data_IF_721654625830
#
_entry.id   IF_721654625830
#
_cell.length_a   1.000
_cell.length_b   1.000
_cell.length_c   1.000
_cell.angle_alpha   90.00
_cell.angle_beta   90.00
_cell.angle_gamma   90.00
#
_symmetry.space_group_name_H-M   'P 1'
#
loop_
_entity.id
_entity.type
_entity.pdbx_description
1 polymer ?
#
# COMPACT_ATOMS: atom_id res chain seq x y z
N UNK A 1 -5.95 51.17 34.34
CA UNK A 1 -7.10 50.25 34.13
C UNK A 1 -6.98 49.66 32.38
N UNK A 2 -6.68 51.32 31.60
CA UNK A 2 -6.77 50.94 29.97
C UNK A 2 -6.01 50.08 29.21
N UNK A 3 -4.40 49.40 30.36
CA UNK A 3 -3.83 48.09 29.90
C UNK A 3 -4.00 47.13 30.42
N UNK A 4 -5.07 46.63 31.73
CA UNK A 4 -5.61 45.57 31.74
C UNK A 4 -6.72 44.91 30.70
N UNK A 5 -7.05 46.01 30.32
CA UNK A 5 -8.69 45.56 29.36
C UNK A 5 -7.98 45.40 28.17
N UNK A 6 -6.74 45.67 27.56
CA UNK A 6 -6.24 45.61 26.44
C UNK A 6 -6.03 44.07 26.18
N UNK A 7 -4.96 43.78 27.82
CA UNK A 7 -4.39 41.95 28.16
C UNK A 7 -5.45 41.43 28.09
N UNK A 8 -6.65 41.59 28.50
CA UNK A 8 -7.97 40.93 28.77
C UNK A 8 -8.59 40.66 27.33
N UNK A 9 -8.74 41.37 26.51
CA UNK A 9 -9.01 41.30 24.60
C UNK A 9 -7.94 40.60 24.03
N UNK A 10 -6.85 40.35 24.52
CA UNK A 10 -5.84 39.46 23.88
C UNK A 10 -6.09 38.23 24.16
N UNK A 11 -6.39 37.92 25.55
CA UNK A 11 -7.17 36.09 26.01
C UNK A 11 -8.04 36.06 25.32
N UNK A 12 -9.38 36.61 24.88
CA UNK A 12 -10.21 36.37 24.07
C UNK A 12 -10.21 35.58 22.81
N UNK A 13 -9.00 35.99 21.96
CA UNK A 13 -8.67 35.51 20.67
C UNK A 13 -8.21 34.11 20.38
N UNK A 14 -8.08 33.56 21.17
CA UNK A 14 -7.72 32.65 21.35
C UNK A 14 -8.84 31.17 20.80
N UNK A 15 -8.32 31.77 19.21
CA UNK A 15 -9.67 30.80 18.31
C UNK A 15 -9.74 29.48 18.63
N UNK A 16 -11.31 28.99 18.40
CA UNK A 16 -11.39 27.62 18.91
C UNK A 16 -10.60 26.45 18.40
N UNK A 17 -9.50 26.37 18.77
CA UNK A 17 -8.30 24.81 18.01
C UNK A 17 -9.54 24.16 18.54
N UNK A 18 -10.59 23.32 17.34
CA UNK A 18 -11.18 22.29 17.52
C UNK A 18 -9.71 20.74 18.04
N UNK A 19 -9.61 20.60 18.67
CA UNK A 19 -9.18 19.08 19.31
C UNK A 19 -9.70 18.50 18.40
N UNK A 20 -8.74 17.34 17.67
CA UNK A 20 -9.22 16.14 16.74
C UNK A 20 -9.92 15.51 18.02
N UNK A 21 -11.23 14.93 18.10
CA UNK A 21 -11.44 13.74 19.14
C UNK A 21 -10.87 12.54 18.37
N UNK A 22 -9.84 12.28 19.15
CA UNK A 22 -9.30 10.75 18.93
C UNK A 22 -10.37 9.64 19.38
N UNK A 23 -10.67 8.66 18.81
CA UNK A 23 -11.93 7.75 18.89
C UNK A 23 -11.21 6.67 18.46
N UNK A 24 -10.94 5.59 19.66
CA UNK A 24 -10.51 4.34 19.20
C UNK A 24 -11.68 2.93 18.27
N UNK A 25 -11.25 2.98 16.94
CA UNK A 25 -12.25 1.80 16.11
C UNK A 25 -11.89 1.06 16.45
N UNK A 26 -11.00 0.24 16.34
CA UNK A 26 -10.55 -1.17 16.11
C UNK A 26 -9.45 -1.40 17.51
N UNK A 27 -9.25 -2.76 18.11
CA UNK A 27 -8.36 -3.12 18.97
C UNK A 27 -8.14 -4.66 18.16
N UNK A 28 -6.66 -4.83 17.70
CA UNK A 28 -5.72 -5.90 17.15
C UNK A 28 -4.74 -6.65 18.19
N UNK A 29 -4.84 -7.21 18.45
CA UNK A 29 -3.89 -7.77 19.63
C UNK A 29 -3.67 -6.81 20.70
N UNK A 30 -2.39 -6.13 20.62
CA UNK A 30 -1.56 -5.40 21.07
C UNK A 30 -1.89 -3.80 20.40
N UNK A 31 -2.47 -3.57 19.31
CA UNK A 31 -2.69 -2.33 18.54
C UNK A 31 -3.68 -1.65 18.37
N UNK A 32 -3.82 -0.53 18.47
CA UNK A 32 -5.41 -0.12 18.50
C UNK A 32 -5.15 1.26 17.24
N UNK A 33 -6.26 0.96 16.59
CA UNK A 33 -6.21 1.64 15.55
C UNK A 33 -7.19 2.75 15.90
N UNK A 34 -7.40 4.21 15.86
CA UNK A 34 -7.88 5.40 15.53
C UNK A 34 -8.61 5.92 14.09
N UNK A 35 -9.67 6.17 14.43
CA UNK A 35 -10.19 7.52 13.30
C UNK A 35 -8.86 8.36 12.77
N UNK A 36 -7.95 8.57 13.23
CA UNK A 36 -7.08 9.80 13.46
C UNK A 36 -6.26 8.49 12.21
N UNK A 37 -5.81 7.38 12.56
CA UNK A 37 -5.11 6.67 12.14
C UNK A 37 -5.49 6.22 10.28
N UNK A 38 -7.13 6.32 10.39
CA UNK A 38 -7.57 5.23 9.17
C UNK A 38 -7.63 6.67 8.44
N UNK A 39 -7.72 8.44 8.93
CA UNK A 39 -7.66 9.32 7.82
C UNK A 39 -6.09 9.41 7.46
N UNK A 40 -5.44 9.20 8.60
CA UNK A 40 -4.06 8.77 8.03
C UNK A 40 -3.52 8.18 6.42
N UNK A 41 -4.61 6.95 6.68
CA UNK A 41 -4.34 6.22 5.82
C UNK A 41 -5.12 6.11 4.36
N UNK A 42 -5.64 7.26 4.54
CA UNK A 42 -6.62 7.54 3.81
C UNK A 42 -6.07 8.53 2.75
N UNK A 43 -5.29 9.71 3.28
CA UNK A 43 -4.52 9.89 2.53
C UNK A 43 -3.22 9.74 1.86
N UNK A 44 -2.26 8.81 2.73
CA UNK A 44 -1.71 7.64 1.97
C UNK A 44 -2.15 6.76 0.34
N UNK A 45 -3.11 6.33 0.77
CA UNK A 45 -3.62 5.95 -0.46
C UNK A 45 -4.14 6.79 -0.99
N UNK A 46 -4.44 7.92 -1.06
CA UNK A 46 -5.14 8.86 -2.37
C UNK A 46 -3.76 9.54 -2.92
N UNK A 47 -2.76 9.56 -1.90
CA UNK A 47 -1.28 10.17 -2.76
C UNK A 47 -0.72 9.32 -3.31
N UNK A 48 -0.78 7.72 -3.39
CA UNK A 48 -0.31 6.72 -4.32
C UNK A 48 -0.77 6.45 -5.03
N UNK A 49 -2.17 6.36 -4.78
CA UNK A 49 -3.22 6.36 -6.26
C UNK A 49 -4.12 7.25 -6.35
N UNK A 50 -4.05 7.89 -7.54
CA UNK A 50 -4.60 9.13 -7.70
C UNK A 50 -6.27 8.49 -8.31
N UNK A 51 -6.52 7.13 -8.99
CA UNK A 51 -7.99 6.77 -9.18
C UNK A 51 -8.53 6.72 -8.13
N UNK A 52 -8.45 6.48 -7.35
CA UNK A 52 -9.28 6.45 -5.58
C UNK A 52 -9.95 7.98 -5.49
N UNK A 53 -9.71 9.14 -5.92
CA UNK A 53 -10.51 10.36 -6.26
C UNK A 53 -11.49 10.43 -7.16
N UNK A 54 -11.66 9.61 -7.74
CA UNK A 54 -12.89 9.06 -8.32
C UNK A 54 -14.27 8.64 -7.34
N UNK A 55 -13.59 7.71 -6.19
CA UNK A 55 -15.17 7.29 -5.85
C UNK A 55 -15.32 8.44 -4.20
N UNK A 56 -16.14 7.87 -3.68
CA UNK A 56 -16.80 8.86 -2.87
C UNK A 56 -16.09 8.40 -1.54
N UNK A 57 -15.84 9.35 -0.65
CA UNK A 57 -14.99 9.50 0.66
C UNK A 57 -15.25 8.33 1.37
N UNK A 58 -16.50 7.55 1.52
CA UNK A 58 -17.00 7.05 2.47
C UNK A 58 -16.01 5.45 1.49
N UNK A 59 -16.66 5.11 0.75
CA UNK A 59 -15.90 3.89 -0.10
C UNK A 59 -14.04 4.19 0.19
N UNK A 60 -13.72 5.29 -0.19
CA UNK A 60 -12.06 5.17 0.65
C UNK A 60 -11.87 5.48 1.14
N UNK A 61 -12.63 5.98 2.40
CA UNK A 61 -12.66 5.32 4.09
C UNK A 61 -12.51 4.16 4.43
N UNK A 62 -13.40 2.90 4.08
CA UNK A 62 -13.36 1.63 4.10
C UNK A 62 -12.36 0.68 3.51
N UNK A 63 -11.86 1.26 2.54
CA UNK A 63 -10.94 0.88 1.32
C UNK A 63 -9.39 1.19 2.90
N UNK A 64 -9.67 2.40 3.15
CA UNK A 64 -8.28 2.79 4.15
C UNK A 64 -8.55 2.08 5.43
N UNK A 65 -9.94 1.70 5.82
CA UNK A 65 -9.98 0.93 7.33
C UNK A 65 -9.54 -0.27 6.82
N UNK A 66 -9.71 -0.88 6.11
CA UNK A 66 -9.39 -2.50 5.68
C UNK A 66 -7.61 -2.87 5.83
N UNK A 67 -6.83 -1.51 4.75
CA UNK A 67 -5.84 -1.39 4.64
C UNK A 67 -4.92 -1.08 6.17
N UNK A 68 -5.48 -0.53 6.23
CA UNK A 68 -4.80 -0.03 7.97
C UNK A 68 -4.85 -1.34 8.90
N UNK A 69 -6.11 -2.31 8.95
CA UNK A 69 -6.32 -3.40 9.43
C UNK A 69 -4.98 -4.46 9.06
N UNK A 70 -4.97 -4.77 7.94
CA UNK A 70 -3.98 -5.35 7.17
C UNK A 70 -2.56 -4.92 7.82
N UNK A 71 -2.27 -3.86 7.73
CA UNK A 71 -1.13 -3.23 7.81
C UNK A 71 -0.54 -3.60 9.33
N UNK A 72 -1.29 -3.17 10.75
CA UNK A 72 -1.36 -3.68 11.62
C UNK A 72 -1.23 -5.15 11.84
N UNK A 73 -2.27 -6.28 11.30
CA UNK A 73 -1.77 -7.82 11.57
C UNK A 73 -0.56 -8.07 11.03
N UNK A 74 0.11 -7.81 9.75
CA UNK A 74 1.52 -7.39 9.11
C UNK A 74 2.56 -7.00 10.04
N UNK A 75 2.14 -6.27 11.13
CA UNK A 75 3.46 -5.88 12.21
C UNK A 75 3.13 -6.26 13.25
N UNK A 76 1.76 -7.28 14.04
CA UNK A 76 2.44 -7.97 15.00
C UNK A 76 3.12 -9.32 14.21
N UNK A 77 2.50 -9.92 13.34
CA UNK A 77 3.39 -10.94 12.92
C UNK A 77 5.05 -10.75 12.56
N UNK A 78 5.42 -9.77 12.20
CA UNK A 78 7.00 -9.22 11.58
C UNK A 78 7.35 -9.21 13.53
N UNK A 79 6.76 -8.80 14.11
CA UNK A 79 7.13 -8.61 15.94
C UNK A 79 7.90 -9.79 16.66
N UNK A 80 7.11 -11.06 16.12
CA UNK A 80 7.27 -12.33 16.90
C UNK A 80 8.27 -12.89 15.92
N UNK A 81 8.54 -12.36 14.79
CA UNK A 81 10.04 -13.13 13.90
C UNK A 81 11.44 -11.91 13.83
N UNK A 82 11.40 -10.67 13.87
CA UNK A 82 12.36 -9.99 13.46
C UNK A 82 12.28 -8.84 15.15
N UNK A 83 13.64 -8.88 15.42
CA UNK A 83 13.97 -7.96 16.90
C UNK A 83 13.53 -6.83 16.94
N UNK A 84 13.29 -5.88 15.60
CA UNK A 84 13.14 -4.66 15.58
C UNK A 84 12.70 -4.56 14.02
N UNK A 85 11.96 -3.59 13.99
CA UNK A 85 11.15 -3.51 12.25
C UNK A 85 12.44 -2.11 11.75
N UNK A 86 13.28 -2.03 11.08
CA UNK A 86 14.15 -1.59 10.15
C UNK A 86 14.61 -2.30 8.93
N UNK A 87 14.94 -1.52 8.16
CA UNK A 87 15.47 -1.89 6.75
C UNK A 87 16.65 -1.38 6.89
N UNK A 88 17.37 -1.75 5.85
CA UNK A 88 18.56 -1.51 5.61
C UNK A 88 18.41 0.11 4.77
N UNK A 89 19.51 0.84 4.79
CA UNK A 89 19.45 2.13 4.10
C UNK A 89 19.30 2.52 2.21
N UNK A 90 20.30 1.71 1.92
CA UNK A 90 20.27 1.04 0.77
C UNK A 90 19.30 0.59 0.32
N UNK A 91 18.50 -0.30 0.76
CA UNK A 91 17.65 -0.97 0.25
C UNK A 91 16.18 -0.03 0.09
N UNK A 92 15.63 0.17 1.56
CA UNK A 92 14.83 1.63 1.63
C UNK A 92 15.12 2.38 0.59
N UNK A 93 16.30 2.67 0.30
CA UNK A 93 16.13 4.18 -0.50
C UNK A 93 16.04 3.70 -2.19
N UNK A 94 16.58 2.39 -2.48
CA UNK A 94 15.77 1.69 -3.72
C UNK A 94 14.04 1.80 -3.65
N UNK A 95 13.37 0.93 -2.61
CA UNK A 95 12.21 0.87 -2.69
C UNK A 95 11.45 2.70 -2.64
N UNK A 96 12.32 3.44 -2.11
CA UNK A 96 11.54 4.47 -1.84
C UNK A 96 11.47 5.46 -3.17
N UNK A 97 12.50 4.98 -3.95
CA UNK A 97 12.40 5.51 -5.74
C UNK A 97 11.98 4.58 -6.28
N UNK A 98 11.06 3.54 -6.03
CA UNK A 98 10.51 3.00 -6.86
C UNK A 98 9.20 3.65 -6.71
N UNK A 99 8.65 4.26 -5.31
CA UNK A 99 7.36 4.39 -5.30
C UNK A 99 6.91 5.90 -6.03
N UNK A 100 7.90 7.43 -5.69
CA UNK A 100 8.13 8.31 -6.46
C UNK A 100 8.13 8.27 -8.19
N UNK A 101 9.20 7.02 -8.24
CA UNK A 101 9.01 6.97 -10.26
C UNK A 101 7.57 6.63 -10.31
N UNK A 102 7.18 5.95 -9.87
CA UNK A 102 5.36 5.36 -10.53
C UNK A 102 4.92 6.68 -10.62
N UNK A 103 4.61 7.61 -9.61
CA UNK A 103 4.18 8.92 -9.44
C UNK A 103 4.93 9.72 -10.52
N UNK A 104 5.72 9.49 -11.25
CA UNK A 104 6.29 10.35 -12.33
C UNK A 104 6.94 11.77 -11.69
N UNK A 105 7.48 11.13 -10.08
CA UNK A 105 7.81 12.41 -9.78
C UNK A 105 10.04 11.76 -9.39
N UNK A 106 10.83 12.91 -10.28
CA UNK A 106 11.90 12.78 -10.10
C UNK A 106 12.96 12.96 -8.97
N UNK A 107 12.87 13.31 -8.31
CA UNK A 107 13.26 13.60 -7.12
C UNK A 107 12.58 13.09 -5.80
N UNK A 108 13.59 12.94 -4.19
CA UNK A 108 13.12 12.70 -3.38
C UNK A 108 12.52 14.31 -2.89
N UNK A 109 13.15 14.85 -3.00
CA UNK A 109 12.37 16.72 -2.87
C UNK A 109 11.60 16.76 -3.42
N UNK A 110 11.06 16.30 -3.94
CA UNK A 110 9.90 16.77 -4.99
C UNK A 110 8.90 15.93 -4.64
N UNK A 111 9.20 14.61 -4.08
CA UNK A 111 8.68 13.92 -3.20
C UNK A 111 8.00 14.12 -2.04
N UNK A 112 8.61 14.77 -1.46
CA UNK A 112 8.46 15.08 0.23
C UNK A 112 7.55 16.55 -0.35
N UNK A 113 7.56 17.40 -0.89
CA UNK A 113 6.55 18.67 -1.42
C UNK A 113 5.70 17.87 -1.82
N UNK A 114 5.09 16.82 -2.63
CA UNK A 114 3.97 16.20 -3.09
C UNK A 114 3.38 16.06 -1.74
N UNK A 115 4.24 14.99 -1.31
CA UNK A 115 3.11 14.40 0.32
C UNK A 115 2.87 15.91 1.47
N UNK A 116 3.40 16.88 1.15
CA UNK A 116 2.74 18.19 1.82
C UNK A 116 1.47 18.59 1.83
N UNK A 117 1.43 17.97 0.17
CA UNK A 117 -0.26 18.46 -0.42
C UNK A 117 -0.80 17.41 0.58
N UNK A 118 -0.79 16.60 0.96
CA UNK A 118 -1.58 15.09 1.43
C UNK A 118 -1.89 15.41 3.45
N UNK A 119 -0.85 16.30 3.71
CA UNK A 119 -0.57 16.29 5.07
C UNK A 119 0.64 15.06 5.35
N UNK A 120 1.05 14.45 4.74
CA UNK A 120 2.20 13.40 5.09
C UNK A 120 3.89 13.77 4.92
N UNK A 121 4.24 12.67 5.67
CA UNK A 121 5.87 12.87 5.44
C UNK A 121 6.97 11.55 5.27
N UNK A 122 7.89 11.75 4.78
CA UNK A 122 8.75 10.81 4.31
C UNK A 122 8.72 9.93 5.32
N UNK A 123 8.89 9.99 6.25
CA UNK A 123 8.66 9.21 7.31
C UNK A 123 7.19 8.66 7.89
N UNK A 124 6.31 8.49 7.28
CA UNK A 124 4.88 8.27 7.29
C UNK A 124 5.28 6.83 6.63
N UNK A 125 5.66 7.52 5.07
CA UNK A 125 6.02 6.66 3.84
C UNK A 125 7.14 5.33 4.33
N UNK A 126 8.06 6.13 5.13
CA UNK A 126 9.07 4.67 5.50
C UNK A 126 8.74 3.68 6.20
N UNK A 127 7.61 3.84 7.45
CA UNK A 127 7.09 3.12 7.81
C UNK A 127 6.48 2.11 7.35
N UNK A 128 5.58 2.69 6.43
CA UNK A 128 4.27 1.36 5.44
C UNK A 128 5.44 0.55 4.76
N UNK A 129 6.51 1.23 4.17
CA UNK A 129 7.77 0.58 3.03
C UNK A 129 8.51 -0.54 3.99
N UNK A 130 8.97 -0.14 4.98
CA UNK A 130 9.29 -1.44 6.27
C UNK A 130 8.73 -2.31 6.43
N UNK A 131 7.31 -2.10 6.75
CA UNK A 131 6.25 -2.92 7.27
C UNK A 131 5.94 -3.91 5.92
N UNK A 132 6.23 -3.55 4.96
CA UNK A 132 5.62 -4.36 3.72
C UNK A 132 6.80 -5.36 2.93
N UNK A 133 8.11 -4.24 3.48
CA UNK A 133 9.10 -5.27 2.92
C UNK A 133 9.42 -6.51 4.11
N UNK A 134 9.45 -6.23 5.01
CA UNK A 134 10.31 -7.00 6.08
C UNK A 134 8.82 -8.29 6.26
N UNK A 135 7.71 -7.82 6.05
CA UNK A 135 6.27 -8.73 5.62
C UNK A 135 6.71 -9.71 4.94
N UNK A 136 7.02 -9.41 3.15
CA UNK A 136 7.32 -10.28 2.48
C UNK A 136 8.99 -10.81 2.33
N UNK A 137 9.91 -10.44 3.49
CA UNK A 137 10.96 -10.77 3.71
C UNK A 137 10.77 -12.46 4.87
N UNK A 138 9.53 -12.34 6.07
CA UNK A 138 8.93 -13.00 6.56
C UNK A 138 8.76 -14.03 5.96
N UNK A 139 7.55 -14.19 4.58
CA UNK A 139 6.92 -14.42 3.97
C UNK A 139 7.88 -15.70 2.92
N UNK A 140 9.04 -15.49 2.78
CA UNK A 140 10.38 -15.84 1.78
C UNK A 140 10.87 -16.93 2.81
N UNK A 141 11.31 -16.56 4.01
CA UNK A 141 11.72 -17.05 5.17
C UNK A 141 10.90 -18.62 5.29
N UNK A 142 9.64 -18.00 5.68
CA UNK A 142 8.57 -19.39 6.21
C UNK A 142 8.65 -20.49 4.64
N UNK A 143 8.67 -19.97 3.39
CA UNK A 143 7.95 -20.73 2.50
C UNK A 143 8.76 -20.87 1.67
N UNK A 144 10.51 -20.76 1.40
CA UNK A 144 11.35 -21.17 0.56
C UNK A 144 11.83 -22.42 0.70
N UNK A 145 11.43 -23.10 1.82
CA UNK A 145 12.37 -24.45 1.52
C UNK A 145 10.88 -25.09 1.37
N UNK A 146 9.68 -24.78 0.88
CA UNK A 146 8.61 -25.51 0.27
C UNK A 146 8.62 -25.13 -1.48
N UNK A 147 9.77 -24.09 -1.87
CA UNK A 147 10.05 -24.00 -3.20
C UNK A 147 11.02 -24.79 -3.77
N UNK A 148 10.43 -25.79 -4.77
CA UNK A 148 11.90 -26.90 -5.36
C UNK A 148 12.17 -25.69 -6.81
N UNK A 149 13.43 -24.99 -6.55
CA UNK A 149 13.39 -24.34 -8.04
C UNK A 149 14.47 -25.86 -8.82
N UNK A 150 14.56 -26.06 -9.86
CA UNK A 150 15.00 -26.28 -10.74
C UNK A 150 16.44 -25.75 -11.83
N UNK A 151 16.88 -25.35 -11.57
CA UNK A 151 18.01 -24.22 -11.92
C UNK A 151 18.63 -24.74 -13.10
N UNK A 152 18.34 -26.13 -13.46
CA UNK A 152 19.05 -26.37 -14.70
C UNK A 152 17.79 -26.59 -15.60
N UNK A 153 16.44 -26.68 -15.24
CA UNK A 153 15.64 -26.05 -16.06
C UNK A 153 15.28 -24.66 -16.77
N UNK A 154 15.85 -24.21 -15.45
CA UNK A 154 15.91 -22.53 -15.66
C UNK A 154 17.04 -21.98 -16.93
N UNK A 155 18.06 -22.22 -16.64
CA UNK A 155 19.14 -22.19 -17.12
C UNK A 155 18.74 -22.74 -18.84
N UNK A 156 17.93 -24.00 -19.12
CA UNK A 156 17.82 -24.25 -20.18
C UNK A 156 17.19 -23.49 -20.88
N UNK A 157 15.68 -23.03 -20.59
CA UNK A 157 15.11 -22.20 -20.86
C UNK A 157 15.51 -20.65 -21.41
N UNK A 158 16.33 -20.20 -20.59
CA UNK A 158 17.06 -19.00 -20.82
C UNK A 158 17.71 -18.85 -21.63
N UNK A 159 18.70 -20.21 -22.35
CA UNK A 159 19.31 -20.35 -23.26
C UNK A 159 18.60 -20.43 -24.53
N UNK A 160 17.60 -21.31 -24.10
CA UNK A 160 16.42 -21.13 -25.52
C UNK A 160 15.53 -20.02 -25.98
N UNK A 161 15.37 -19.57 -25.05
CA UNK A 161 14.96 -18.22 -25.15
C UNK A 161 15.81 -16.91 -25.74
N UNK A 162 16.85 -16.85 -25.13
CA UNK A 162 17.98 -15.77 -25.46
C UNK A 162 17.69 -15.19 -26.62
N UNK A 163 17.45 -15.80 -27.59
CA UNK A 163 17.39 -15.50 -29.15
C UNK A 163 15.68 -14.81 -29.91
N UNK A 164 15.31 -14.90 -28.81
CA UNK A 164 13.80 -14.49 -29.30
C UNK A 164 13.71 -12.81 -28.51
N UNK A 165 13.39 -11.99 -29.69
CA UNK A 165 12.51 -10.65 -29.30
C UNK A 165 11.75 -10.54 -28.49
N UNK A 166 12.19 -10.61 -27.29
CA UNK A 166 10.89 -10.83 -25.88
C UNK A 166 10.07 -9.44 -26.10
N UNK A 167 8.86 -9.96 -25.48
CA UNK A 167 8.13 -8.48 -25.20
C UNK A 167 7.71 -7.95 -24.37
N UNK A 168 7.90 -7.09 -23.45
CA UNK A 168 7.38 -6.87 -22.24
C UNK A 168 5.77 -5.90 -22.14
N UNK A 169 5.18 -6.57 -20.97
CA UNK A 169 3.63 -6.16 -20.87
C UNK A 169 3.58 -5.29 -19.31
N UNK A 170 2.84 -3.99 -19.42
CA UNK A 170 2.62 -3.52 -18.08
C UNK A 170 1.57 -4.34 -17.87
N UNK A 171 1.56 -5.28 -16.61
CA UNK A 171 0.52 -5.27 -16.21
C UNK A 171 -0.28 -5.24 -14.66
N UNK A 172 -1.10 -5.46 -14.22
CA UNK A 172 -1.98 -5.26 -12.81
C UNK A 172 -2.71 -6.34 -12.49
N UNK A 173 -2.41 -6.66 -11.06
CA UNK A 173 -3.50 -7.82 -10.90
C UNK A 173 -4.47 -7.36 -9.74
N UNK A 174 -5.25 -8.53 -9.60
CA UNK A 174 -5.78 -8.32 -8.58
C UNK A 174 -6.18 -9.84 -7.78
N UNK A 175 -5.39 -9.76 -6.60
CA UNK A 175 -5.39 -11.73 -5.68
C UNK A 175 -6.42 -11.38 -4.69
N UNK A 176 -7.28 -12.35 -4.73
CA UNK A 176 -8.50 -12.25 -3.62
C UNK A 176 -8.29 -13.78 -3.61
N UNK A 177 -9.01 -13.99 -2.22
CA UNK A 177 -9.59 -15.30 -1.60
C UNK A 177 -10.66 -15.77 -1.61
N UNK A 178 -10.86 -16.83 -1.53
CA UNK A 178 -12.41 -17.43 -1.30
C UNK A 178 -12.41 -18.81 -0.34
N UNK A 179 -13.29 -19.00 0.28
CA UNK A 179 -13.35 -20.28 1.42
C UNK A 179 -13.17 -21.45 0.76
N UNK A 180 -14.17 -22.11 -0.07
CA UNK A 180 -13.87 -22.65 -1.42
C UNK A 180 -13.98 -22.69 -2.74
N UNK A 181 -13.98 -23.72 -3.72
CA UNK A 181 -13.39 -23.37 -5.38
C UNK A 181 -14.73 -23.02 -5.72
N UNK A 182 -16.05 -23.04 -5.29
CA UNK A 182 -17.62 -22.86 -5.25
C UNK A 182 -17.72 -21.36 -5.47
N UNK A 183 -16.82 -20.68 -5.20
CA UNK A 183 -17.49 -19.27 -4.30
C UNK A 183 -16.38 -18.42 -5.68
N UNK A 184 -15.54 -19.43 -6.04
CA UNK A 184 -14.12 -18.58 -7.37
C UNK A 184 -14.95 -17.65 -8.18
N UNK A 185 -15.72 -18.61 -8.70
CA UNK A 185 -16.74 -18.17 -9.74
C UNK A 185 -17.65 -16.76 -9.38
N UNK A 186 -18.18 -16.80 -8.51
CA UNK A 186 -19.32 -16.08 -8.17
C UNK A 186 -18.26 -14.21 -7.71
N UNK A 187 -17.36 -14.68 -6.94
CA UNK A 187 -16.16 -13.53 -6.95
C UNK A 187 -15.47 -12.73 -7.77
N UNK A 188 -15.27 -13.52 -9.04
CA UNK A 188 -14.64 -13.17 -10.11
C UNK A 188 -15.44 -12.67 -11.04
N UNK A 189 -17.18 -12.78 -11.33
CA UNK A 189 -18.16 -12.40 -11.69
C UNK A 189 -18.22 -10.59 -10.79
N UNK A 190 -18.34 -10.89 -9.59
CA UNK A 190 -18.27 -9.54 -8.44
C UNK A 190 -17.09 -8.56 -8.86
N UNK A 191 -16.37 -8.92 -8.98
CA UNK A 191 -14.56 -8.34 -9.31
C UNK A 191 -14.45 -7.06 -11.05
N UNK A 192 -14.93 -8.14 -11.96
CA UNK A 192 -15.22 -8.44 -13.22
C UNK A 192 -16.19 -6.98 -13.52
N UNK A 193 -17.11 -7.24 -12.74
CA UNK A 193 -18.71 -5.93 -12.34
C UNK A 193 -18.06 -4.73 -11.81
N UNK A 194 -17.39 -4.61 -11.00
CA UNK A 194 -16.17 -3.64 -10.10
C UNK A 194 -15.78 -2.92 -10.88
N UNK A 195 -15.02 -3.89 -12.19
CA UNK A 195 -14.19 -3.14 -12.89
C UNK A 195 -14.74 -2.23 -13.89
N UNK A 196 -15.75 -2.63 -14.46
CA UNK A 196 -16.61 -2.16 -15.19
C UNK A 196 -17.28 -1.01 -14.48
N UNK A 197 -17.34 -1.08 -13.65
CA UNK A 197 -18.08 -0.55 -12.51
C UNK A 197 -17.00 1.40 -12.59
N UNK A 198 -16.03 1.13 -11.79
CA UNK A 198 -15.17 1.78 -11.63
C UNK A 198 -13.93 1.68 -11.57
N UNK A 199 -13.87 0.87 -12.82
CA UNK A 199 -12.02 1.01 -13.46
C UNK A 199 -11.27 -0.19 -12.56
N UNK A 200 -9.95 -0.58 -13.15
CA UNK A 200 -9.55 -1.96 -12.33
C UNK A 200 -8.66 -1.06 -11.77
N UNK A 201 -7.94 -0.37 -11.01
CA UNK A 201 -7.24 0.04 -10.10
C UNK A 201 -7.99 0.75 -8.54
N UNK A 202 -9.06 0.96 -8.90
CA UNK A 202 -9.93 0.96 -8.23
C UNK A 202 -10.24 -0.65 -7.33
N UNK A 203 -10.77 -1.06 -8.15
CA UNK A 203 -11.34 -2.65 -7.44
C UNK A 203 -10.13 -3.26 -7.46
N UNK A 204 -8.96 -3.09 -7.19
CA UNK A 204 -7.57 -3.70 -6.97
C UNK A 204 -7.31 -2.91 -5.72
N UNK A 205 -8.04 -1.86 -5.28
CA UNK A 205 -7.38 -1.23 -4.27
C UNK A 205 -8.72 -1.62 -3.19
N UNK A 206 -10.16 -1.98 -3.76
CA UNK A 206 -11.06 -2.54 -3.10
C UNK A 206 -10.96 -3.77 -2.84
N UNK A 207 -10.41 -4.83 -3.37
CA UNK A 207 -10.46 -6.19 -3.17
C UNK A 207 -9.25 -6.73 -3.69
N UNK A 208 -8.60 -6.45 -3.69
CA UNK A 208 -6.95 -7.24 -4.12
C UNK A 208 -6.42 -7.35 -2.06
N UNK A 209 -5.89 -8.85 -2.43
CA UNK A 209 -4.77 -8.76 -0.85
C UNK A 209 -3.63 -8.05 -0.97
N UNK A 210 -3.14 -8.20 -2.19
CA UNK A 210 -1.80 -8.12 -2.50
C UNK A 210 -1.15 -6.42 -2.43
N UNK A 211 0.05 -5.95 -2.00
CA UNK A 211 0.45 -4.81 -1.73
C UNK A 211 0.38 -3.95 -2.75
N UNK A 212 0.42 -4.47 -3.92
CA UNK A 212 0.48 -3.84 -5.44
C UNK A 212 -1.28 -2.95 -5.01
N UNK A 213 -2.33 -4.18 -4.43
CA UNK A 213 -3.49 -2.76 -4.30
C UNK A 213 -3.63 -1.85 -4.09
N UNK A 214 -2.27 -1.32 -3.30
CA UNK A 214 -2.40 0.21 -2.50
C UNK A 214 -2.00 1.56 -4.39
N UNK A 215 -1.39 0.82 -5.02
CA UNK A 215 -1.49 1.47 -6.12
C UNK A 215 -1.92 1.05 -7.24
N UNK A 216 -3.14 0.83 -7.08
CA UNK A 216 -4.06 0.06 -8.23
C UNK A 216 -4.09 -1.40 -8.47
N UNK A 217 -3.37 -2.02 -8.35
CA UNK A 217 -2.63 -3.13 -8.69
C UNK A 217 -1.43 -3.82 -9.91
N UNK A 218 -1.37 -2.24 -9.71
CA UNK A 218 0.54 -2.28 -10.59
C UNK A 218 1.40 -3.35 -9.98
N UNK A 219 2.11 -4.00 -11.20
CA UNK A 219 3.00 -4.42 -10.80
C UNK A 219 4.75 -4.52 -11.73
N UNK A 220 3.90 -3.36 -12.78
CA UNK A 220 4.57 -2.56 -13.56
C UNK A 220 5.36 -3.67 -14.81
N UNK A 221 6.46 -3.45 -15.53
CA UNK A 221 6.55 -3.97 -16.85
C UNK A 221 7.52 -5.53 -16.74
N UNK A 222 6.98 -6.27 -17.10
CA UNK A 222 7.12 -8.15 -16.92
C UNK A 222 7.14 -8.44 -18.34
N UNK A 223 8.41 -8.88 -18.54
CA UNK A 223 9.08 -9.89 -19.82
C UNK A 223 8.10 -11.17 -20.04
N UNK A 224 7.75 -11.14 -21.29
CA UNK A 224 6.81 -12.41 -21.79
C UNK A 224 7.36 -13.45 -21.17
N UNK A 225 8.56 -14.02 -21.16
CA UNK A 225 9.23 -15.22 -21.17
C UNK A 225 8.94 -15.30 -19.32
N UNK A 226 8.97 -14.66 -18.60
CA UNK A 226 8.61 -14.49 -17.08
C UNK A 226 7.24 -14.78 -16.74
N UNK A 227 6.13 -14.64 -17.98
CA UNK A 227 4.62 -14.91 -17.21
C UNK A 227 4.75 -16.77 -17.88
N UNK A 228 3.62 -17.16 -16.27
CA UNK A 228 3.03 -18.44 -16.47
C UNK A 228 2.31 -18.95 -17.89
N UNK A 229 2.31 -19.80 -18.61
CA UNK A 229 1.83 -20.38 -19.82
C UNK A 229 0.26 -20.26 -20.16
N UNK A 230 -0.25 -20.02 -18.58
CA UNK A 230 -1.90 -19.70 -18.51
C UNK A 230 -1.94 -18.23 -18.45
N UNK A 231 -1.38 -17.31 -18.62
CA UNK A 231 -1.08 -15.88 -18.47
C UNK A 231 -1.40 -15.09 -19.98
#
# INVERSE_FOLDING_TARGET
>A
MRNILIILFICCTFSNVKAIESKIIHNIGNEIITNIDIKREFKYLVALNNSLKELSNEKILNISNESIIREKIKKIEILKNFKEIKLDDDYYNVLLKNIYSRLNIGSINEFELYLKDYDLTINDIKTKITIDALWNELIVQKYKAQISINENEIRKDILMNSKIQSKEYQLSEIIFEVENKEEIEKKYKEIVKSINEIGFENTAATYSFSDSAKIGGDIGWINENSLNDNI
#
